data_IF_462909922616
#
_entry.id   IF_462909922616
#
_cell.length_a   1.000
_cell.length_b   1.000
_cell.length_c   1.000
_cell.angle_alpha   90.00
_cell.angle_beta   90.00
_cell.angle_gamma   90.00
#
_symmetry.space_group_name_H-M   'P 1'
#
loop_
_entity.id
_entity.type
_entity.pdbx_description
1 polymer ?
#
# COMPACT_ATOMS: atom_id res chain seq x y z
N UNK A 1 35.73 6.69 7.07
CA UNK A 1 34.67 6.64 6.23
C UNK A 1 33.37 4.85 6.37
N UNK A 2 33.13 5.50 7.92
CA UNK A 2 32.34 3.59 8.53
C UNK A 2 30.78 3.76 8.92
N UNK A 3 30.60 5.07 8.38
CA UNK A 3 28.83 4.59 9.11
C UNK A 3 27.76 4.89 7.79
N UNK A 4 27.95 4.81 6.83
CA UNK A 4 26.75 4.79 5.60
C UNK A 4 26.30 3.44 5.80
N UNK A 5 26.31 2.00 5.95
CA UNK A 5 25.89 1.33 5.69
C UNK A 5 24.96 1.41 6.88
N UNK A 6 25.19 1.52 8.12
CA UNK A 6 24.26 1.78 9.48
C UNK A 6 22.74 2.17 8.58
N UNK A 7 23.13 3.53 8.17
CA UNK A 7 22.49 4.72 8.23
C UNK A 7 21.50 4.18 6.77
N UNK A 8 21.49 3.69 5.51
CA UNK A 8 21.33 2.73 4.39
C UNK A 8 20.23 1.64 5.06
N UNK A 9 21.07 0.74 6.04
CA UNK A 9 19.79 -0.41 5.94
C UNK A 9 18.34 0.02 7.67
N UNK A 10 18.87 1.41 8.39
CA UNK A 10 18.34 1.65 9.35
C UNK A 10 16.97 2.73 8.49
N UNK A 11 17.53 3.88 7.89
CA UNK A 11 16.44 5.03 7.32
C UNK A 11 16.46 4.78 5.88
N UNK A 12 16.65 3.58 5.43
CA UNK A 12 16.23 3.44 3.65
C UNK A 12 15.30 1.91 3.48
N UNK A 13 16.16 1.22 4.14
CA UNK A 13 15.73 -0.24 3.55
C UNK A 13 14.81 -0.29 4.54
N UNK A 14 15.11 -0.76 5.87
CA UNK A 14 14.22 -1.16 7.00
C UNK A 14 12.53 -0.33 6.99
N UNK A 15 12.83 0.40 6.69
CA UNK A 15 11.11 1.18 6.55
C UNK A 15 10.70 0.59 5.56
N UNK A 16 11.38 0.30 4.27
CA UNK A 16 10.50 -0.21 3.05
C UNK A 16 10.19 -1.26 3.23
N UNK A 17 10.95 -2.11 3.57
CA UNK A 17 10.62 -3.74 3.54
C UNK A 17 9.61 -4.00 4.66
N UNK A 18 9.60 -2.90 6.06
CA UNK A 18 8.44 -2.93 7.07
C UNK A 18 6.69 -2.51 6.08
N UNK A 19 7.02 -1.88 5.37
CA UNK A 19 5.90 -1.39 4.58
C UNK A 19 5.52 -2.14 3.59
N UNK A 20 6.82 -2.94 3.25
CA UNK A 20 6.24 -3.77 1.76
C UNK A 20 5.51 -5.22 2.33
N UNK A 21 6.05 -5.43 3.80
CA UNK A 21 5.48 -6.22 4.63
C UNK A 21 3.93 -6.65 4.93
N UNK A 22 4.22 -4.81 5.21
CA UNK A 22 2.87 -4.57 6.24
C UNK A 22 1.30 -4.17 4.83
N UNK A 23 1.73 -3.56 3.82
CA UNK A 23 1.15 -3.75 2.85
C UNK A 23 0.72 -5.24 1.93
N UNK A 24 1.72 -6.16 1.80
CA UNK A 24 1.41 -7.10 1.42
C UNK A 24 0.48 -7.97 1.98
N UNK A 25 0.19 -7.99 3.39
CA UNK A 25 0.11 -8.68 4.50
C UNK A 25 -1.68 -8.15 4.42
N UNK A 26 -2.11 -6.94 4.10
CA UNK A 26 -3.10 -6.36 4.31
C UNK A 26 -4.17 -6.25 3.00
N UNK A 27 -3.31 -6.36 1.67
CA UNK A 27 -3.72 -6.87 1.02
C UNK A 27 -3.94 -8.01 0.59
N UNK A 28 -2.98 -9.06 1.22
CA UNK A 28 -3.66 -10.57 1.10
C UNK A 28 -4.91 -11.00 1.93
N UNK A 29 -4.74 -10.30 3.24
CA UNK A 29 -6.28 -10.19 3.83
C UNK A 29 -7.55 -9.44 3.52
N UNK A 30 -7.09 -8.60 2.63
CA UNK A 30 -8.33 -8.03 1.97
C UNK A 30 -8.99 -8.60 0.77
N UNK A 31 -7.95 -9.54 -0.19
CA UNK A 31 -8.17 -10.34 -0.87
C UNK A 31 -9.06 -11.83 -0.43
N UNK A 32 -8.65 -12.32 0.58
CA UNK A 32 -9.24 -13.47 1.38
C UNK A 32 -10.60 -13.06 2.07
N UNK A 33 -10.87 -11.78 2.49
CA UNK A 33 -11.97 -11.38 3.02
C UNK A 33 -13.07 -11.33 1.66
N UNK A 34 -12.76 -10.44 0.25
CA UNK A 34 -13.47 -10.14 -0.41
C UNK A 34 -13.80 -11.40 -1.23
N UNK A 35 -13.14 -12.51 -1.24
CA UNK A 35 -12.88 -13.83 -1.76
C UNK A 35 -14.33 -14.63 -0.79
N UNK A 36 -14.77 -14.29 0.16
CA UNK A 36 -14.92 -15.74 1.19
C UNK A 36 -16.48 -14.67 0.96
N UNK A 37 -16.52 -13.21 1.36
CA UNK A 37 -18.02 -12.96 1.51
C UNK A 37 -18.72 -12.78 -0.19
N UNK A 38 -17.60 -12.48 -1.13
CA UNK A 38 -18.47 -12.86 -1.93
C UNK A 38 -18.82 -14.61 -2.66
N UNK A 39 -18.17 -15.34 -1.95
CA UNK A 39 -18.09 -16.56 -2.35
C UNK A 39 -17.69 -16.82 -3.97
N UNK A 40 -16.67 -15.95 -4.13
CA UNK A 40 -16.08 -16.15 -6.13
C UNK A 40 -14.73 -16.04 -5.51
N UNK A 41 -13.53 -17.11 -6.31
CA UNK A 41 -12.20 -17.05 -6.10
C UNK A 41 -11.78 -15.86 -7.06
N UNK A 42 -12.35 -15.25 -7.83
CA UNK A 42 -11.91 -14.13 -9.11
C UNK A 42 -12.02 -13.05 -8.17
N UNK A 43 -12.95 -12.90 -7.01
CA UNK A 43 -13.56 -11.79 -6.55
C UNK A 43 -12.03 -10.64 -5.98
N UNK A 44 -11.48 -9.05 -6.57
CA UNK A 44 -11.00 -8.78 -6.30
C UNK A 44 -10.87 -7.41 -4.84
N UNK A 45 -10.31 -6.58 -4.18
CA UNK A 45 -11.20 -5.83 -3.26
C UNK A 45 -11.06 -4.82 -3.81
N UNK A 46 -10.60 -4.36 -4.89
CA UNK A 46 -10.69 -3.34 -5.90
C UNK A 46 -11.62 -3.02 -6.31
N UNK A 47 -12.88 -4.32 -5.93
CA UNK A 47 -14.47 -3.83 -6.88
C UNK A 47 -14.82 -2.91 -6.15
N UNK A 48 -15.13 -2.67 -5.17
CA UNK A 48 -15.64 -1.62 -4.17
C UNK A 48 -15.47 -0.37 -4.19
N UNK A 49 -14.06 -0.01 -5.22
CA UNK A 49 -13.76 1.25 -5.45
C UNK A 49 -13.06 1.75 -4.34
N UNK A 50 -12.53 1.19 -3.64
CA UNK A 50 -11.75 1.65 -2.63
C UNK A 50 -10.06 2.09 -3.27
N UNK A 51 -9.61 2.06 -4.48
CA UNK A 51 -8.66 2.45 -5.49
C UNK A 51 -9.25 3.63 -6.12
N UNK A 52 -10.34 3.59 -6.38
CA UNK A 52 -10.48 5.20 -7.51
C UNK A 52 -10.53 6.09 -6.35
N UNK A 53 -11.16 5.94 -5.27
CA UNK A 53 -11.28 7.27 -4.65
C UNK A 53 -9.79 7.43 -3.95
N UNK A 54 -9.11 6.66 -3.48
CA UNK A 54 -7.69 7.27 -2.82
C UNK A 54 -7.12 7.58 -4.18
N UNK A 55 -7.27 7.32 -5.50
CA UNK A 55 -6.58 8.10 -6.37
C UNK A 55 -6.98 9.53 -6.47
N UNK A 56 -8.52 9.38 -6.38
CA UNK A 56 -9.18 10.74 -6.70
C UNK A 56 -8.63 11.63 -5.75
N UNK A 57 -8.17 11.32 -4.50
CA UNK A 57 -7.47 12.24 -2.85
C UNK A 57 -5.97 12.26 -3.03
N UNK A 58 -5.29 11.63 -3.99
CA UNK A 58 -4.41 11.59 -4.19
C UNK A 58 -3.85 13.01 -5.25
N UNK A 59 -4.71 12.75 -6.28
CA UNK A 59 -5.36 13.54 -7.54
C UNK A 59 -5.23 15.15 -6.96
N UNK A 60 -6.31 15.31 -6.27
CA UNK A 60 -6.49 16.62 -5.80
C UNK A 60 -5.42 17.15 -4.73
N UNK A 61 -4.53 16.38 -3.61
CA UNK A 61 -3.69 16.71 -2.95
C UNK A 61 -2.59 17.32 -3.91
N UNK A 62 -2.20 16.39 -4.56
CA UNK A 62 -1.01 16.91 -6.00
C UNK A 62 -1.18 18.35 -6.44
N UNK A 63 -2.68 18.20 -6.76
CA UNK A 63 -3.24 19.87 -8.06
C UNK A 63 -3.24 20.84 -6.54
N UNK A 64 -3.41 20.68 -5.49
CA UNK A 64 -3.93 21.97 -4.65
C UNK A 64 -2.57 21.94 -3.71
N UNK A 65 -1.51 21.12 -3.80
CA UNK A 65 -0.14 21.38 -3.20
C UNK A 65 0.83 22.04 -3.54
N UNK A 66 0.13 22.40 -4.87
CA UNK A 66 1.25 23.23 -6.24
C UNK A 66 0.65 24.91 -6.11
N UNK A 67 -0.74 25.30 -6.02
CA UNK A 67 -1.35 26.21 -5.65
C UNK A 67 -1.28 26.97 -4.17
#
# INVERSE_FOLDING_TARGET
MGEQPRFILFDIRLPRILMALLCGAMLGLAGAAMQSITRNGLADPGLIGVKEGASIVVLALVLFSRR
#
